data_IF_622376536837
#
_entry.id   IF_622376536837
#
_cell.length_a   1.000
_cell.length_b   1.000
_cell.length_c   1.000
_cell.angle_alpha   90.00
_cell.angle_beta   90.00
_cell.angle_gamma   90.00
#
_symmetry.space_group_name_H-M   'P 1'
#
loop_
_entity.id
_entity.type
_entity.pdbx_description
1 polymer ?
#
# COMPACT_ATOMS: atom_id res chain seq x y z
N UNK A 1 -19.48 -6.96 -10.39
CA UNK A 1 -17.91 -7.55 -10.90
C UNK A 1 -17.07 -6.65 -9.69
N UNK A 2 -16.24 -6.94 -8.86
CA UNK A 2 -16.47 -5.60 -8.08
C UNK A 2 -14.78 -5.62 -8.73
N UNK A 3 -14.57 -4.34 -8.63
CA UNK A 3 -13.44 -3.65 -9.05
C UNK A 3 -12.31 -3.59 -7.86
N UNK A 4 -10.92 -3.86 -8.10
CA UNK A 4 -9.96 -4.30 -7.23
C UNK A 4 -9.17 -2.65 -7.17
N UNK A 5 -8.83 -2.01 -6.48
CA UNK A 5 -7.63 -0.83 -6.70
C UNK A 5 -6.51 -1.79 -6.62
N UNK A 6 -5.59 -1.29 -7.42
CA UNK A 6 -4.04 -1.77 -7.47
C UNK A 6 -3.43 -0.10 -6.96
N UNK A 7 -3.21 -0.65 -5.68
CA UNK A 7 -1.93 0.60 -5.35
C UNK A 7 0.21 0.40 -5.60
N UNK A 8 0.46 0.77 -6.32
CA UNK A 8 1.78 0.72 -6.91
C UNK A 8 2.52 1.24 -5.69
N UNK A 9 3.66 0.30 -5.42
CA UNK A 9 4.97 0.90 -4.03
C UNK A 9 6.18 0.56 -5.27
N UNK A 10 7.20 1.59 -4.95
CA UNK A 10 8.37 1.73 -5.09
C UNK A 10 9.28 1.55 -4.06
N UNK A 11 10.51 0.91 -4.80
CA UNK A 11 11.46 0.47 -3.47
C UNK A 11 12.58 1.32 -3.46
N UNK A 12 13.75 1.78 -3.29
CA UNK A 12 15.20 1.81 -2.98
C UNK A 12 15.64 0.55 -3.04
N UNK A 13 16.77 0.95 -3.63
CA UNK A 13 18.04 -0.30 -3.54
C UNK A 13 18.08 -0.93 -2.37
N UNK A 14 18.15 -0.16 -1.22
CA UNK A 14 17.80 -0.77 0.16
C UNK A 14 16.36 -0.77 0.98
N UNK A 15 16.02 -1.13 -0.15
CA UNK A 15 14.24 -2.09 0.62
C UNK A 15 13.61 -1.09 1.08
N UNK A 16 13.83 0.40 1.21
CA UNK A 16 12.85 1.35 1.97
C UNK A 16 12.01 1.54 0.82
N UNK A 17 10.47 2.09 1.35
CA UNK A 17 9.36 2.60 0.00
C UNK A 17 10.18 3.75 0.03
N UNK A 18 10.27 3.79 -1.59
CA UNK A 18 10.27 5.48 -2.07
C UNK A 18 8.65 6.27 -2.20
N UNK A 19 7.97 5.27 -3.11
CA UNK A 19 6.77 5.95 -3.35
C UNK A 19 5.51 5.08 -3.46
N UNK A 20 4.78 4.99 -3.13
CA UNK A 20 3.49 4.29 -2.55
C UNK A 20 1.84 5.31 -3.36
N UNK A 21 0.92 4.30 -3.39
CA UNK A 21 -0.20 5.52 -3.92
C UNK A 21 -1.30 5.18 -3.01
N UNK A 22 -2.40 5.69 -3.40
CA UNK A 22 -3.49 5.94 -2.25
C UNK A 22 -3.19 6.05 -1.18
N UNK A 23 -1.97 6.98 -0.73
CA UNK A 23 -1.51 7.53 0.81
C UNK A 23 -2.77 8.96 1.10
N UNK A 24 -2.56 8.57 2.35
CA UNK A 24 -3.22 9.61 2.92
C UNK A 24 -2.44 10.79 3.28
N UNK A 25 -2.63 11.89 3.11
CA UNK A 25 -1.70 13.18 3.63
C UNK A 25 -1.24 13.39 5.10
N UNK A 26 -0.14 13.19 5.21
CA UNK A 26 0.15 13.37 6.66
C UNK A 26 1.01 12.00 6.59
N UNK A 27 0.82 10.77 6.37
CA UNK A 27 0.99 9.68 6.47
C UNK A 27 2.83 9.17 5.54
N UNK A 28 3.60 8.70 6.18
CA UNK A 28 4.73 8.78 5.11
C UNK A 28 4.86 7.22 3.91
N UNK A 29 5.55 7.55 3.07
CA UNK A 29 5.40 6.25 2.16
C UNK A 29 6.10 5.02 2.73
N UNK A 30 6.60 4.71 3.43
CA UNK A 30 7.09 3.65 4.36
C UNK A 30 5.75 2.98 5.41
N UNK A 31 5.59 3.90 6.18
CA UNK A 31 4.55 4.21 7.28
C UNK A 31 3.28 3.17 6.22
N UNK A 32 2.47 4.03 5.39
CA UNK A 32 1.50 3.29 4.54
C UNK A 32 1.92 2.12 4.16
N UNK A 33 2.91 1.83 4.19
CA UNK A 33 3.66 0.50 3.53
C UNK A 33 3.20 -0.35 4.03
N UNK A 34 3.78 -0.42 5.52
CA UNK A 34 4.01 -1.37 6.72
C UNK A 34 2.53 -1.30 7.09
N UNK A 35 1.77 -0.44 7.04
CA UNK A 35 0.76 -0.42 7.49
C UNK A 35 -0.40 -1.44 6.31
N UNK A 36 -0.70 -1.28 4.94
CA UNK A 36 -1.31 -2.03 3.86
C UNK A 36 -0.64 -3.36 4.37
N UNK A 37 0.75 -3.72 4.46
CA UNK A 37 1.32 -5.09 5.25
C UNK A 37 0.75 -6.04 6.11
N UNK A 38 0.76 -4.98 6.83
CA UNK A 38 -0.12 -5.46 8.45
C UNK A 38 -1.75 -5.67 8.31
N UNK A 39 -2.21 -5.77 7.63
CA UNK A 39 -3.47 -6.15 7.21
C UNK A 39 -3.99 -6.91 6.21
N UNK A 40 -2.88 -6.91 5.39
CA UNK A 40 -3.21 -7.97 4.24
C UNK A 40 -2.11 -8.32 3.44
N UNK A 41 -1.01 -9.26 3.91
CA UNK A 41 -0.05 -9.52 3.39
C UNK A 41 -0.82 -11.27 1.37
N UNK A 42 -1.92 -11.41 2.00
CA UNK A 42 -2.61 -11.57 0.86
C UNK A 42 -2.65 -10.64 -0.48
N UNK A 43 -2.67 -10.02 -0.22
CA UNK A 43 -3.06 -8.73 -1.12
C UNK A 43 -1.96 -8.26 -1.96
N UNK A 44 -0.54 -8.75 -1.18
CA UNK A 44 0.59 -7.81 -1.53
C UNK A 44 1.45 -9.16 -2.99
N UNK A 45 1.62 -8.23 -3.76
CA UNK A 45 2.29 -8.87 -4.70
C UNK A 45 3.61 -8.20 -5.24
N UNK A 46 4.70 -9.21 -5.18
CA UNK A 46 5.98 -8.12 -4.83
C UNK A 46 6.50 -8.04 -6.82
N UNK A 47 6.78 -7.32 -7.27
CA UNK A 47 7.14 -7.22 -8.78
C UNK A 47 8.71 -7.17 -9.18
N UNK A 48 9.49 -7.61 -9.88
CA UNK A 48 11.16 -7.37 -10.04
C UNK A 48 11.43 -6.03 -10.03
N UNK A 49 12.65 -5.68 -9.86
CA UNK A 49 13.47 -3.91 -9.94
C UNK A 49 13.01 -3.23 -8.82
N UNK A 50 12.70 -3.82 -7.45
CA UNK A 50 12.22 -2.88 -6.81
C UNK A 50 10.69 -1.95 -6.74
N UNK A 51 10.14 -3.40 -7.16
CA UNK A 51 8.66 -2.76 -7.52
C UNK A 51 7.70 -3.50 -6.66
N UNK A 52 6.50 -3.12 -6.09
CA UNK A 52 5.28 -4.00 -5.58
C UNK A 52 4.08 -3.36 -5.82
N UNK A 53 3.10 -4.13 -5.75
CA UNK A 53 1.65 -3.78 -5.97
C UNK A 53 0.84 -4.33 -4.88
N UNK A 54 -0.30 -3.78 -4.31
CA UNK A 54 -1.38 -4.31 -3.25
C UNK A 54 -2.55 -4.56 -4.38
N UNK A 55 -3.17 -5.25 -3.77
CA UNK A 55 -4.64 -5.40 -4.53
C UNK A 55 -5.75 -5.53 -3.73
N UNK A 56 -5.90 -4.52 -3.55
CA UNK A 56 -7.15 -4.24 -2.52
C UNK A 56 -8.47 -4.49 -2.84
N UNK A 57 -9.52 -4.68 -2.27
CA UNK A 57 -11.17 -4.27 -2.29
C UNK A 57 -11.10 -2.46 -1.80
N UNK A 58 -11.63 -1.70 -2.71
CA UNK A 58 -12.20 -0.58 -2.13
C UNK A 58 -12.54 0.15 -0.66
N UNK A 59 -13.24 -0.83 -0.19
CA UNK A 59 -13.74 -0.78 1.15
C UNK A 59 -12.26 -1.41 2.40
N UNK A 60 -11.28 -2.24 2.00
CA UNK A 60 -10.35 -2.56 2.78
C UNK A 60 -9.01 -1.09 2.56
N UNK A 61 -9.26 -0.24 1.62
CA UNK A 61 -8.28 0.54 1.19
C UNK A 61 -9.02 1.59 2.31
N UNK A 62 -10.23 2.01 2.25
CA UNK A 62 -10.84 3.01 2.73
C UNK A 62 -11.09 2.68 4.23
N UNK A 63 -11.01 1.79 4.44
CA UNK A 63 -10.18 1.01 5.85
C UNK A 63 -9.26 1.58 6.28
N UNK A 64 -8.27 1.06 5.56
CA UNK A 64 -6.75 1.66 6.35
C UNK A 64 -7.16 3.03 6.04
N UNK A 65 -7.26 3.66 5.51
CA UNK A 65 -7.49 5.39 5.52
C UNK A 65 -8.33 6.04 6.27
N UNK A 66 -8.95 5.20 7.29
CA UNK A 66 -9.84 5.60 8.15
C UNK A 66 -9.17 5.47 9.70
N UNK A 67 -8.83 4.47 9.84
CA UNK A 67 -7.89 4.42 10.98
C UNK A 67 -6.46 5.02 10.64
N UNK A 68 -6.06 5.55 9.68
CA UNK A 68 -4.77 6.93 10.15
C UNK A 68 -5.31 8.39 10.67
N UNK A 69 -6.80 7.90 10.96
CA UNK A 69 -7.23 9.91 11.71
C UNK A 69 -6.94 9.56 13.29
N UNK A 70 -6.67 8.72 14.24
CA UNK A 70 -6.36 8.44 15.27
C UNK A 70 -4.79 9.15 15.90
#
# INVERSE_FOLDING_TARGET
MSERVLVHVRFTPNGLVTEIGERPAGVSAQAWFDRLSSGGFHAYQPLSGGRGVFRLHPAELSSHRAASLN
#
